data_IF_230002549017
#
_entry.id   IF_230002549017
#
_cell.length_a   1.000
_cell.length_b   1.000
_cell.length_c   1.000
_cell.angle_alpha   90.00
_cell.angle_beta   90.00
_cell.angle_gamma   90.00
#
_symmetry.space_group_name_H-M   'P 1'
#
loop_
_entity.id
_entity.type
_entity.pdbx_description
1 polymer ?
#
# COMPACT_ATOMS: atom_id res chain seq x y z
N UNK A 1 -10.76 -12.03 32.33
CA UNK A 1 -9.42 -12.66 31.05
C UNK A 1 -8.39 -13.39 31.45
N UNK A 2 -8.85 -14.94 31.16
CA UNK A 2 -7.65 -16.39 31.52
C UNK A 2 -6.61 -15.97 30.92
N UNK A 3 -5.54 -15.66 32.16
CA UNK A 3 -3.67 -15.68 31.34
C UNK A 3 -3.55 -16.86 31.54
N UNK A 4 -3.16 -17.61 29.71
CA UNK A 4 -2.43 -19.16 30.05
C UNK A 4 -1.08 -18.68 29.61
N UNK A 5 -0.25 -19.07 31.10
CA UNK A 5 1.15 -18.52 30.66
C UNK A 5 1.82 -19.99 30.72
N UNK A 6 2.59 -19.83 28.99
CA UNK A 6 3.00 -21.07 28.41
C UNK A 6 4.42 -20.68 29.17
N UNK A 7 5.03 -21.98 29.94
CA UNK A 7 6.39 -21.96 30.44
C UNK A 7 7.16 -22.45 28.91
N UNK A 8 7.93 -22.14 28.09
CA UNK A 8 8.78 -22.52 27.04
C UNK A 8 9.78 -24.16 27.68
N UNK A 9 9.84 -24.61 28.36
CA UNK A 9 10.49 -25.63 29.13
C UNK A 9 10.94 -26.64 28.09
N UNK A 10 11.12 -26.78 27.14
CA UNK A 10 11.75 -27.12 25.86
C UNK A 10 12.06 -26.95 24.70
N UNK A 11 12.54 -25.62 24.36
CA UNK A 11 12.66 -24.91 23.64
C UNK A 11 13.96 -24.17 23.37
N UNK A 12 15.28 -24.66 22.79
CA UNK A 12 16.41 -23.63 22.98
C UNK A 12 16.45 -22.54 21.98
N UNK A 13 17.29 -21.72 22.75
CA UNK A 13 16.69 -19.96 22.39
C UNK A 13 17.22 -20.34 20.48
N UNK A 14 18.17 -21.61 20.16
CA UNK A 14 18.59 -21.74 19.26
C UNK A 14 17.18 -21.79 18.02
N UNK A 15 15.77 -22.28 18.77
CA UNK A 15 14.57 -22.54 17.79
C UNK A 15 13.93 -21.58 17.72
N UNK A 16 13.89 -20.46 18.42
CA UNK A 16 12.97 -18.86 18.63
C UNK A 16 13.70 -17.81 18.02
N UNK A 17 13.20 -17.25 17.29
CA UNK A 17 13.29 -15.61 16.39
C UNK A 17 12.25 -14.98 16.91
N UNK A 18 12.57 -14.15 17.93
CA UNK A 18 12.25 -12.61 18.16
C UNK A 18 12.30 -11.65 17.21
N UNK A 19 10.96 -11.17 16.25
CA UNK A 19 11.04 -10.35 15.26
C UNK A 19 10.00 -9.20 15.87
N UNK A 20 10.49 -7.64 15.39
CA UNK A 20 10.24 -6.50 15.50
C UNK A 20 9.42 -6.33 14.23
N UNK A 21 8.31 -6.67 14.29
CA UNK A 21 7.13 -6.65 12.88
C UNK A 21 6.47 -5.23 13.01
N UNK A 22 6.44 -4.31 12.16
CA UNK A 22 5.29 -3.44 11.60
C UNK A 22 4.37 -4.57 10.77
N UNK A 23 3.27 -4.24 11.47
CA UNK A 23 2.17 -4.84 11.06
C UNK A 23 0.85 -3.73 10.78
N UNK A 24 0.43 -3.63 8.93
CA UNK A 24 -0.48 -2.58 9.14
C UNK A 24 -1.60 -3.02 9.39
N UNK A 25 -2.72 -2.78 10.67
CA UNK A 25 -3.86 -2.81 11.33
C UNK A 25 -4.59 -2.01 10.81
N UNK A 26 -5.87 -2.23 9.94
CA UNK A 26 -7.00 -1.88 9.60
C UNK A 26 -8.05 -1.36 10.78
N UNK A 27 -8.32 0.22 10.62
CA UNK A 27 -9.05 0.97 11.90
C UNK A 27 -9.59 1.31 11.57
N UNK A 28 -11.18 1.19 12.07
CA UNK A 28 -12.14 2.40 11.28
C UNK A 28 -12.57 3.25 12.49
N UNK A 29 -12.68 4.57 12.12
CA UNK A 29 -13.42 5.98 12.89
C UNK A 29 -14.67 6.15 12.20
N UNK A 30 -15.33 6.40 13.16
CA UNK A 30 -16.63 7.08 13.05
C UNK A 30 -17.18 7.84 13.98
N UNK A 31 -17.37 9.38 13.18
CA UNK A 31 -17.60 10.43 13.82
C UNK A 31 -19.36 10.55 14.04
N UNK A 32 -19.74 9.27 13.98
CA UNK A 32 -21.61 9.68 14.10
C UNK A 32 -22.04 10.57 13.65
N UNK A 33 -22.99 11.11 14.67
CA UNK A 33 -23.32 12.94 14.79
C UNK A 33 -22.77 13.86 15.38
N UNK A 34 -21.99 13.65 15.83
CA UNK A 34 -20.81 14.18 16.43
C UNK A 34 -19.59 14.71 15.43
N UNK A 35 -19.05 16.17 15.52
CA UNK A 35 -18.38 17.06 14.88
C UNK A 35 -17.11 17.00 15.41
N UNK A 36 -16.65 16.09 16.18
CA UNK A 36 -15.50 15.51 16.36
C UNK A 36 -15.11 14.19 17.22
N UNK A 37 -14.28 13.39 16.74
CA UNK A 37 -14.18 12.03 17.30
C UNK A 37 -12.18 12.17 17.66
N UNK A 38 -12.01 11.58 18.48
CA UNK A 38 -10.80 11.14 19.02
C UNK A 38 -10.35 10.47 19.41
N UNK A 39 -9.22 9.56 18.97
CA UNK A 39 -8.71 8.15 19.40
C UNK A 39 -7.20 8.40 19.91
N UNK A 40 -6.80 7.05 20.22
CA UNK A 40 -4.90 7.15 20.57
C UNK A 40 -4.61 6.95 19.18
N UNK A 41 -4.87 7.01 18.17
CA UNK A 41 -4.36 6.64 17.32
C UNK A 41 -4.50 7.71 15.89
N UNK A 42 -5.74 8.44 16.23
CA UNK A 42 -6.51 9.42 15.27
C UNK A 42 -7.82 10.53 15.89
N UNK A 43 -7.21 11.51 15.36
CA UNK A 43 -8.06 12.90 15.48
C UNK A 43 -9.08 12.78 14.38
N UNK A 44 -10.48 13.11 14.47
CA UNK A 44 -11.21 13.61 13.10
C UNK A 44 -11.84 15.16 14.06
N UNK A 45 -12.25 15.79 13.21
CA UNK A 45 -13.30 16.98 13.48
C UNK A 45 -13.62 17.73 12.25
N UNK A 46 -14.62 17.85 11.67
CA UNK A 46 -15.55 18.48 11.21
C UNK A 46 -15.35 20.06 11.26
N UNK A 47 -15.26 20.37 10.19
CA UNK A 47 -15.00 22.33 10.41
C UNK A 47 -15.26 22.71 9.35
N UNK A 48 -16.90 23.17 8.79
CA UNK A 48 -17.60 23.17 7.81
C UNK A 48 -17.35 22.35 6.74
N UNK A 49 -16.84 22.84 6.08
CA UNK A 49 -17.00 20.94 4.47
C UNK A 49 -15.64 20.61 4.76
N UNK A 50 -14.85 20.85 5.27
CA UNK A 50 -13.15 20.21 5.80
C UNK A 50 -13.31 19.13 6.92
N UNK A 51 -12.75 18.36 6.74
CA UNK A 51 -12.23 17.03 7.92
C UNK A 51 -10.88 17.18 7.88
N UNK A 52 -10.61 17.84 9.26
CA UNK A 52 -9.07 17.71 9.67
C UNK A 52 -9.11 16.31 10.73
N UNK A 53 -8.25 15.74 9.91
CA UNK A 53 -7.82 14.25 10.42
C UNK A 53 -6.58 14.74 10.78
N UNK A 54 -6.14 14.21 12.29
CA UNK A 54 -4.59 14.32 12.78
C UNK A 54 -4.30 13.18 13.50
N UNK A 55 -2.94 12.91 12.77
CA UNK A 55 -2.16 11.50 13.02
C UNK A 55 -2.28 11.56 14.28
N UNK A 56 -2.35 11.20 15.60
CA UNK A 56 -1.79 11.29 16.69
C UNK A 56 -0.27 10.39 17.02
N UNK A 57 0.15 9.43 16.72
CA UNK A 57 0.80 8.75 16.82
C UNK A 57 2.05 9.19 16.20
N UNK A 58 3.47 8.58 16.34
CA UNK A 58 5.04 8.58 15.38
C UNK A 58 4.78 8.07 14.76
N UNK A 59 4.34 7.07 14.33
CA UNK A 59 3.87 6.22 12.62
C UNK A 59 3.19 7.09 11.68
N UNK A 60 3.87 7.04 10.06
CA UNK A 60 2.56 7.23 9.31
C UNK A 60 1.41 6.44 9.50
N UNK A 61 -0.15 7.12 8.95
CA UNK A 61 -1.20 6.96 8.99
C UNK A 61 -1.27 6.51 7.40
N UNK A 62 -1.96 5.45 7.07
CA UNK A 62 -3.07 5.56 5.87
C UNK A 62 -4.49 5.35 5.90
N UNK A 63 -4.81 6.33 5.51
CA UNK A 63 -6.42 7.01 5.28
C UNK A 63 -6.80 6.36 3.84
N UNK A 64 -7.45 5.15 3.84
CA UNK A 64 -7.59 4.58 2.73
C UNK A 64 -8.80 5.09 2.34
N UNK A 65 -10.27 5.66 2.71
CA UNK A 65 -11.27 5.88 2.68
C UNK A 65 -12.06 7.08 3.40
N UNK A 66 -12.59 7.78 3.09
CA UNK A 66 -13.88 8.46 4.04
C UNK A 66 -14.93 7.89 3.07
N UNK A 67 -15.74 7.65 4.14
CA UNK A 67 -17.19 7.17 3.56
C UNK A 67 -18.48 8.59 4.40
N UNK A 68 -19.46 8.87 3.83
CA UNK A 68 -20.16 9.83 3.98
C UNK A 68 -21.84 9.07 3.63
N UNK A 69 -22.66 8.76 4.32
CA UNK A 69 -23.90 8.51 4.05
C UNK A 69 -23.40 6.72 3.72
N UNK A 70 -24.22 6.75 2.65
CA UNK A 70 -24.07 5.41 1.28
C UNK A 70 -22.84 5.36 0.99
N UNK A 71 -22.60 6.76 0.50
CA UNK A 71 -20.94 7.10 -0.61
C UNK A 71 -19.97 6.57 -0.23
N UNK A 72 -18.82 5.90 -0.82
CA UNK A 72 -17.90 6.12 0.11
C UNK A 72 -16.53 6.62 -1.03
N UNK A 73 -15.64 7.21 -0.85
CA UNK A 73 -14.58 7.94 -1.81
C UNK A 73 -13.56 7.47 -1.21
N UNK A 74 -12.31 6.82 -2.02
CA UNK A 74 -11.19 6.27 -1.88
C UNK A 74 -10.49 7.94 -2.09
N UNK A 75 -9.73 7.68 -0.41
CA UNK A 75 -8.59 8.98 -0.68
C UNK A 75 -7.21 8.26 -1.03
N UNK A 76 -6.35 7.34 -0.45
CA UNK A 76 -5.40 6.84 0.02
C UNK A 76 -4.77 7.99 0.18
N UNK A 77 -4.27 8.65 1.54
CA UNK A 77 -3.51 9.41 1.44
C UNK A 77 -2.87 9.22 2.90
N UNK A 78 -1.52 9.61 2.61
CA UNK A 78 -0.63 9.27 4.02
C UNK A 78 -0.35 10.39 5.01
N UNK A 79 -1.08 10.15 6.10
CA UNK A 79 -0.79 10.79 7.12
C UNK A 79 0.60 11.27 7.78
N UNK A 80 1.59 12.00 8.15
CA UNK A 80 2.85 11.67 8.22
C UNK A 80 2.68 11.89 10.43
N UNK A 81 3.50 11.22 11.04
CA UNK A 81 3.77 11.44 12.34
C UNK A 81 3.20 12.90 12.81
N UNK A 82 2.15 12.69 13.76
CA UNK A 82 1.40 14.40 13.88
C UNK A 82 1.06 15.18 13.13
N UNK A 83 0.88 14.88 11.91
CA UNK A 83 0.76 15.81 10.56
C UNK A 83 -0.68 15.69 10.75
N UNK A 84 -1.50 16.97 10.81
CA UNK A 84 -2.84 17.25 10.31
C UNK A 84 -3.09 17.32 8.86
N UNK A 85 -3.60 16.64 8.14
CA UNK A 85 -4.43 16.94 6.78
C UNK A 85 -5.63 17.20 6.49
N UNK A 86 -6.02 17.80 5.28
CA UNK A 86 -7.38 18.61 5.46
C UNK A 86 -8.19 17.30 4.60
N UNK A 87 -9.25 16.72 4.30
CA UNK A 87 -9.99 16.67 3.62
C UNK A 87 -11.36 17.31 2.80
N UNK A 88 -11.73 16.78 2.11
CA UNK A 88 -12.65 17.59 1.26
C UNK A 88 -13.87 16.68 0.31
N UNK A 89 -14.21 15.73 1.31
CA UNK A 89 -15.26 15.16 0.83
C UNK A 89 -16.60 15.65 0.69
N UNK A 90 -17.03 15.17 -0.26
CA UNK A 90 -18.70 15.76 -0.92
C UNK A 90 -19.72 16.47 0.16
N UNK A 91 -20.12 15.17 1.15
CA UNK A 91 -21.11 15.39 2.33
C UNK A 91 -20.76 15.29 3.60
N UNK A 92 -20.43 16.39 4.28
CA UNK A 92 -20.28 16.37 5.72
C UNK A 92 -21.91 16.30 6.63
N UNK A 93 -22.78 16.47 6.09
CA UNK A 93 -23.81 16.12 7.15
C UNK A 93 -24.27 15.23 7.65
N UNK A 94 -23.98 14.36 7.06
CA UNK A 94 -24.30 12.64 7.18
C UNK A 94 -23.14 12.28 7.95
N UNK A 95 -23.39 10.65 8.40
CA UNK A 95 -22.37 10.00 9.52
C UNK A 95 -20.80 10.09 8.70
N UNK A 96 -19.25 10.49 9.46
CA UNK A 96 -18.30 10.47 8.59
C UNK A 96 -17.87 9.34 9.17
N UNK A 97 -17.35 8.18 8.05
CA UNK A 97 -16.41 6.72 7.99
C UNK A 97 -15.32 6.98 8.18
N UNK A 98 -14.30 6.97 8.74
CA UNK A 98 -12.83 6.56 7.92
C UNK A 98 -12.81 5.37 8.47
N UNK A 99 -11.93 4.85 7.05
CA UNK A 99 -11.26 3.69 7.05
C UNK A 99 -9.52 4.09 6.93
N UNK A 100 -8.74 3.69 7.80
CA UNK A 100 -7.54 3.66 7.50
C UNK A 100 -6.94 2.50 8.04
N UNK A 101 -5.31 2.38 7.64
CA UNK A 101 -4.38 1.26 8.54
C UNK A 101 -3.60 1.99 9.19
N UNK A 102 -3.34 1.33 10.31
CA UNK A 102 -2.00 2.02 11.33
C UNK A 102 -1.24 1.05 11.59
N UNK A 103 0.43 1.45 11.89
CA UNK A 103 0.98 0.58 11.88
C UNK A 103 1.31 0.44 13.25
N UNK A 104 1.48 -1.11 13.67
CA UNK A 104 1.61 -1.46 15.18
C UNK A 104 2.62 -2.37 15.00
N UNK A 105 3.76 -2.24 15.92
CA UNK A 105 4.71 -2.93 16.40
C UNK A 105 4.79 -3.79 17.23
N UNK A 106 5.23 -5.27 16.44
CA UNK A 106 4.56 -6.48 17.02
C UNK A 106 5.61 -7.23 17.33
N UNK A 107 5.82 -8.13 18.57
CA UNK A 107 6.84 -9.15 18.63
C UNK A 107 6.60 -10.30 18.37
N UNK A 108 6.95 -10.70 17.24
CA UNK A 108 6.56 -11.99 16.52
C UNK A 108 7.78 -13.00 16.96
N UNK A 109 7.33 -14.06 18.08
CA UNK A 109 8.02 -15.11 18.18
C UNK A 109 7.87 -16.32 17.06
N UNK A 110 8.51 -16.26 16.38
CA UNK A 110 8.35 -17.44 14.98
C UNK A 110 9.25 -18.51 15.54
N UNK A 111 8.82 -19.87 14.69
CA UNK A 111 9.83 -20.68 14.77
C UNK A 111 10.52 -21.06 13.63
N UNK A 112 11.95 -20.91 13.53
CA UNK A 112 12.98 -21.69 12.42
C UNK A 112 12.46 -22.42 11.52
N UNK A 113 12.11 -23.70 11.84
CA UNK A 113 12.23 -24.75 10.94
C UNK A 113 10.99 -24.72 10.06
N UNK A 114 10.14 -24.13 9.88
CA UNK A 114 9.02 -23.58 9.25
C UNK A 114 8.95 -22.04 8.88
N UNK A 115 10.04 -21.90 8.59
CA UNK A 115 9.95 -19.97 8.16
C UNK A 115 10.84 -19.80 7.08
N UNK A 116 10.25 -19.92 5.71
CA UNK A 116 11.37 -19.24 4.78
C UNK A 116 10.58 -17.73 4.56
N UNK A 117 10.87 -17.20 5.78
CA UNK A 117 10.89 -15.46 5.55
C UNK A 117 12.61 -15.19 5.73
N UNK A 118 12.81 -14.49 4.47
CA UNK A 118 14.14 -14.05 3.89
C UNK A 118 14.11 -12.87 4.61
N UNK A 119 15.19 -13.00 5.79
CA UNK A 119 15.76 -12.39 6.73
C UNK A 119 16.13 -10.47 5.73
N UNK A 120 15.48 -9.54 5.62
CA UNK A 120 15.40 -8.11 5.97
C UNK A 120 14.95 -7.52 6.98
N UNK A 121 15.20 -7.84 8.63
CA UNK A 121 15.38 -7.19 9.41
C UNK A 121 16.87 -6.40 9.50
N UNK A 122 16.81 -5.45 8.23
CA UNK A 122 17.79 -4.31 8.09
C UNK A 122 16.78 -3.27 8.40
N UNK A 123 17.35 -2.81 9.44
CA UNK A 123 16.58 -0.87 9.70
C UNK A 123 15.97 -0.50 8.78
N UNK A 124 14.72 -0.56 8.57
CA UNK A 124 14.54 0.02 7.22
C UNK A 124 14.53 1.60 7.34
N UNK A 125 14.64 2.59 5.96
CA UNK A 125 14.99 3.47 6.70
C UNK A 125 13.64 4.18 6.66
N UNK A 126 13.44 4.94 7.73
CA UNK A 126 11.85 5.73 7.91
C UNK A 126 11.28 5.56 7.07
N UNK A 127 11.45 6.50 5.76
CA UNK A 127 11.20 6.85 4.91
C UNK A 127 10.46 5.88 3.80
N UNK A 128 10.74 4.43 3.85
CA UNK A 128 10.56 3.48 3.04
C UNK A 128 9.70 2.85 3.84
N UNK A 129 9.34 2.48 5.15
CA UNK A 129 8.72 2.15 6.05
C UNK A 129 6.99 2.42 5.83
N UNK A 130 6.15 3.15 4.93
CA UNK A 130 5.06 3.49 4.29
C UNK A 130 5.17 2.63 3.09
N UNK A 131 5.92 2.51 2.43
CA UNK A 131 5.80 2.21 0.74
C UNK A 131 5.74 0.51 0.92
N UNK A 132 6.56 0.08 2.11
CA UNK A 132 6.37 -1.36 2.68
C UNK A 132 5.37 -1.99 3.31
N UNK A 133 5.08 -0.97 4.49
CA UNK A 133 3.82 -1.28 5.26
C UNK A 133 2.81 -1.64 4.52
N UNK A 134 2.27 -0.52 3.88
CA UNK A 134 0.81 0.22 2.99
C UNK A 134 0.73 -0.74 1.93
N UNK A 135 1.79 -0.81 1.25
CA UNK A 135 1.83 -1.89 0.32
C UNK A 135 1.47 -1.03 -0.86
N UNK A 136 1.60 0.28 -0.83
CA UNK A 136 1.23 1.29 -1.69
C UNK A 136 1.18 1.13 -3.24
N UNK A 137 1.68 0.45 -3.65
CA UNK A 137 1.54 -0.10 -5.03
C UNK A 137 1.81 -1.60 -5.70
N UNK A 138 1.28 -2.52 -4.55
CA UNK A 138 1.34 -3.86 -4.44
C UNK A 138 -0.34 -4.50 -4.79
N UNK A 139 -0.96 -4.48 -3.54
CA UNK A 139 -2.29 -5.31 -3.19
C UNK A 139 -3.23 -4.31 -3.67
N UNK A 140 -4.22 -4.85 -4.28
CA UNK A 140 -5.58 -5.28 -4.56
C UNK A 140 -5.85 -6.66 -4.81
N UNK A 141 -7.30 -6.60 -4.62
CA UNK A 141 -7.86 -8.20 -4.19
C UNK A 141 -8.71 -8.51 -5.58
N UNK A 142 -7.95 -9.44 -6.30
CA UNK A 142 -8.63 -9.91 -7.37
C UNK A 142 -8.66 -8.91 -8.90
N UNK A 143 -8.47 -9.79 -10.10
CA UNK A 143 -8.68 -8.71 -10.84
C UNK A 143 -9.83 -7.86 -11.59
N UNK A 144 -10.69 -8.83 -10.96
CA UNK A 144 -12.54 -8.06 -11.36
C UNK A 144 -12.31 -6.75 -10.56
N UNK A 145 -11.81 -6.65 -9.23
CA UNK A 145 -11.93 -5.15 -8.70
C UNK A 145 -10.96 -4.24 -9.23
N UNK A 146 -10.11 -4.50 -9.62
CA UNK A 146 -9.00 -3.64 -10.15
C UNK A 146 -9.71 -2.50 -11.53
N UNK A 147 -10.27 -3.78 -12.43
CA UNK A 147 -10.56 -2.98 -13.47
C UNK A 147 -12.18 -1.94 -13.71
N UNK A 148 -12.65 -2.54 -12.25
CA UNK A 148 -13.83 -1.59 -11.99
C UNK A 148 -13.65 -0.36 -11.59
N UNK A 149 -12.23 -0.55 -11.03
CA UNK A 149 -11.95 0.36 -9.89
C UNK A 149 -11.49 1.51 -10.99
N UNK A 150 -9.91 1.45 -11.48
CA UNK A 150 -9.52 1.83 -13.19
C UNK A 150 -10.76 2.73 -13.67
N UNK A 151 -11.85 1.79 -14.19
CA UNK A 151 -12.75 2.20 -15.40
C UNK A 151 -13.98 3.58 -14.37
N UNK A 152 -13.80 3.29 -12.89
CA UNK A 152 -14.03 4.37 -12.07
C UNK A 152 -13.33 5.43 -12.47
N UNK A 153 -11.91 5.47 -12.08
CA UNK A 153 -10.96 6.54 -11.94
C UNK A 153 -11.42 7.09 -13.55
N UNK A 154 -10.95 6.43 -14.56
CA UNK A 154 -11.29 7.21 -15.64
C UNK A 154 -12.43 8.17 -16.21
N UNK A 155 -13.97 7.53 -15.78
CA UNK A 155 -14.40 8.54 -15.74
C UNK A 155 -14.24 9.35 -14.91
N UNK A 156 -13.96 9.40 -13.60
CA UNK A 156 -13.82 10.75 -12.75
C UNK A 156 -13.15 11.71 -13.33
N UNK A 157 -11.83 11.00 -13.99
CA UNK A 157 -11.12 11.87 -14.93
C UNK A 157 -11.61 12.31 -16.24
N UNK A 158 -12.22 12.00 -16.50
CA UNK A 158 -13.80 12.27 -17.96
C UNK A 158 -14.27 13.38 -17.31
N UNK A 159 -14.45 13.33 -16.36
CA UNK A 159 -15.67 14.90 -15.64
C UNK A 159 -14.68 15.71 -14.99
N UNK A 160 -13.55 15.53 -14.54
CA UNK A 160 -12.65 16.39 -13.53
C UNK A 160 -11.54 16.04 -13.94
N UNK A 161 -10.88 16.22 -15.44
CA UNK A 161 -9.20 16.36 -16.12
C UNK A 161 -8.33 16.33 -14.92
N UNK A 162 -8.47 17.41 -13.87
CA UNK A 162 -7.42 18.24 -13.17
C UNK A 162 -7.44 17.38 -11.33
N UNK A 163 -8.38 16.66 -11.64
CA UNK A 163 -8.17 15.82 -9.96
C UNK A 163 -6.53 15.35 -10.03
N UNK A 164 -5.99 15.77 -9.47
CA UNK A 164 -4.71 15.28 -8.45
C UNK A 164 -5.04 14.15 -7.51
N UNK A 165 -5.83 13.56 -6.95
CA UNK A 165 -6.16 12.82 -6.07
C UNK A 165 -6.55 11.09 -7.06
N UNK A 166 -7.26 11.32 -8.13
CA UNK A 166 -7.76 10.50 -9.08
C UNK A 166 -6.62 10.08 -10.14
N UNK A 167 -6.13 11.22 -10.34
CA UNK A 167 -4.65 10.90 -11.26
C UNK A 167 -3.96 9.77 -10.42
N UNK A 168 -3.49 10.30 -9.35
CA UNK A 168 -2.42 9.38 -8.36
C UNK A 168 -2.92 8.19 -7.89
N UNK A 169 -4.56 8.20 -7.80
CA UNK A 169 -5.04 6.24 -7.74
C UNK A 169 -5.18 5.88 -8.90
N UNK A 170 -5.30 6.82 -9.86
CA UNK A 170 -5.32 5.46 -11.23
C UNK A 170 -3.75 4.54 -11.54
N UNK A 171 -3.17 5.72 -11.46
CA UNK A 171 -1.27 5.66 -11.26
C UNK A 171 -1.05 4.31 -10.40
N UNK A 172 -1.58 4.39 -9.42
CA UNK A 172 -1.83 2.88 -8.52
C UNK A 172 -2.02 1.94 -8.77
N UNK A 173 -3.30 1.70 -9.32
CA UNK A 173 -4.25 0.36 -10.08
C UNK A 173 -3.22 0.51 -11.18
N UNK A 174 -2.81 1.01 -12.19
CA UNK A 174 -1.81 1.00 -13.43
C UNK A 174 -0.43 0.37 -13.34
N UNK A 175 0.26 0.66 -11.81
CA UNK A 175 1.27 -0.31 -11.43
C UNK A 175 1.16 -1.80 -11.18
N UNK A 176 -0.10 -1.94 -10.75
CA UNK A 176 -0.54 -2.95 -10.04
C UNK A 176 -0.74 -4.04 -11.78
N UNK A 177 -1.42 -3.04 -12.72
CA UNK A 177 -1.57 -4.04 -14.00
C UNK A 177 -0.04 -4.24 -14.55
N UNK A 178 1.09 -3.72 -13.68
CA UNK A 178 2.43 -3.32 -14.91
C UNK A 178 2.33 -2.50 -15.87
N UNK A 179 1.32 -1.64 -16.43
CA UNK A 179 1.28 -0.44 -16.91
C UNK A 179 1.94 0.32 -16.75
N UNK A 180 3.30 0.55 -16.31
CA UNK A 180 4.10 1.37 -16.06
C UNK A 180 4.37 2.50 -16.75
N UNK A 181 4.30 2.61 -17.71
CA UNK A 181 4.28 4.10 -18.88
C UNK A 181 3.29 4.76 -18.47
N UNK A 182 1.94 4.19 -18.54
CA UNK A 182 0.58 5.16 -18.43
C UNK A 182 0.74 5.52 -16.69
N UNK A 183 1.38 4.20 -16.23
CA UNK A 183 1.34 4.93 -14.44
C UNK A 183 1.81 5.74 -14.33
N UNK A 184 3.60 5.67 -14.30
CA UNK A 184 4.41 7.07 -14.50
C UNK A 184 3.78 8.54 -15.06
N UNK A 185 3.41 8.47 -16.11
CA UNK A 185 2.63 9.81 -16.63
C UNK A 185 1.54 10.21 -15.69
N UNK A 186 0.23 9.71 -15.30
CA UNK A 186 -0.67 10.25 -14.20
C UNK A 186 -0.25 10.60 -12.76
N UNK A 187 1.16 9.38 -12.37
CA UNK A 187 1.50 10.20 -10.85
C UNK A 187 2.29 11.37 -11.14
N UNK A 188 3.44 11.66 -12.06
CA UNK A 188 3.55 12.78 -12.10
C UNK A 188 2.74 13.56 -12.74
N UNK A 189 1.51 13.98 -12.76
CA UNK A 189 0.36 14.87 -13.00
C UNK A 189 -0.12 14.84 -11.30
N UNK A 190 -0.22 13.97 -10.58
CA UNK A 190 -0.72 14.17 -9.62
C UNK A 190 0.90 15.11 -8.37
N UNK A 191 1.98 14.94 -9.42
CA UNK A 191 2.87 15.47 -8.70
C UNK A 191 3.52 17.10 -9.09
N UNK A 192 2.58 17.24 -10.52
CA UNK A 192 2.38 18.57 -10.70
C UNK A 192 1.29 19.26 -9.97
N UNK A 193 0.40 18.69 -9.53
CA UNK A 193 -0.88 19.33 -8.98
C UNK A 193 -0.47 18.95 -7.22
N UNK A 194 0.48 18.98 -6.90
CA UNK A 194 0.92 18.06 -5.46
C UNK A 194 0.07 19.30 -4.30
N UNK A 195 -0.26 20.26 -4.37
CA UNK A 195 -0.66 21.19 -3.66
C UNK A 195 -2.22 20.62 -3.49
N UNK A 196 -2.88 20.27 -4.28
CA UNK A 196 -4.16 19.93 -4.44
C UNK A 196 -4.14 18.58 -3.93
N UNK A 197 -3.18 17.84 -3.01
CA UNK A 197 -3.08 16.63 -2.16
C UNK A 197 -3.25 16.84 -1.07
N UNK A 198 -4.08 16.28 -0.34
CA UNK A 198 -4.12 16.42 1.52
C UNK A 198 -2.53 15.87 2.18
N UNK A 199 -1.85 15.09 1.57
CA UNK A 199 -0.18 15.00 1.64
C UNK A 199 0.60 15.21 0.70
N UNK A 200 0.49 16.04 0.31
CA UNK A 200 1.48 17.31 -0.36
C UNK A 200 2.10 16.25 -1.40
N UNK A 201 1.35 15.76 -1.88
CA UNK A 201 2.16 14.89 -2.97
C UNK A 201 3.03 13.15 -2.50
N UNK A 202 2.70 13.39 -0.98
CA UNK A 202 4.14 12.44 -0.31
C UNK A 202 3.37 10.90 -1.00
N UNK A 203 2.43 10.31 -1.08
CA UNK A 203 2.04 8.82 -1.66
C UNK A 203 2.55 9.23 -2.85
N UNK A 204 2.47 10.07 -4.01
CA UNK A 204 2.38 9.81 -5.19
C UNK A 204 4.00 9.80 -5.53
N UNK A 205 4.77 10.41 -4.73
CA UNK A 205 6.34 10.58 -4.76
C UNK A 205 6.89 9.13 -4.23
N UNK A 206 5.91 8.29 -3.42
CA UNK A 206 6.47 7.09 -2.56
C UNK A 206 6.08 5.95 -3.80
N UNK A 207 5.02 6.22 -4.52
CA UNK A 207 4.36 5.68 -5.89
C UNK A 207 5.60 5.99 -6.74
N UNK A 208 6.18 6.90 -7.27
CA UNK A 208 7.34 6.95 -8.12
C UNK A 208 8.12 5.90 -7.97
N UNK A 209 8.72 6.13 -6.45
CA UNK A 209 10.22 5.60 -6.25
C UNK A 209 9.79 4.00 -6.33
N UNK A 210 8.48 3.58 -6.40
CA UNK A 210 8.26 2.20 -5.78
C UNK A 210 8.29 1.65 -7.48
N UNK A 211 7.69 2.07 -7.98
CA UNK A 211 7.48 2.39 -9.83
C UNK A 211 8.90 2.23 -10.74
N UNK A 212 9.95 3.15 -10.34
CA UNK A 212 11.51 2.67 -10.59
C UNK A 212 12.14 1.26 -10.18
N UNK A 213 11.86 1.23 -8.79
CA UNK A 213 12.64 0.18 -8.76
C UNK A 213 12.45 -1.14 -9.21
N UNK A 214 10.52 -1.15 -9.59
CA UNK A 214 10.31 -2.31 -10.60
C UNK A 214 10.91 -2.34 -11.79
N UNK A 215 10.64 -0.98 -12.37
CA UNK A 215 11.39 -0.94 -13.52
C UNK A 215 12.74 -1.32 -14.14
N UNK A 216 13.52 -0.82 -12.77
CA UNK A 216 14.65 -1.65 -12.79
C UNK A 216 15.24 -2.89 -12.29
N UNK A 217 13.91 -3.86 -11.97
CA UNK A 217 13.76 -5.00 -11.74
C UNK A 217 13.48 -6.02 -12.55
N UNK A 218 12.26 -5.37 -13.60
CA UNK A 218 12.16 -6.02 -14.80
C UNK A 218 13.11 -6.70 -15.77
N UNK A 219 13.02 -7.50 -15.91
CA UNK A 219 13.88 -8.12 -16.86
C UNK A 219 13.92 -7.39 -18.79
N UNK A 220 15.22 -7.36 -18.55
CA UNK A 220 15.30 -6.18 -20.49
C UNK A 220 15.34 -7.98 -21.15
N UNK A 221 13.54 -7.86 -21.32
CA UNK A 221 13.51 -8.88 -22.33
C UNK A 221 12.65 -8.62 -23.45
N UNK A 222 12.69 -6.92 -23.97
CA UNK A 222 12.11 -6.44 -25.23
C UNK A 222 12.88 -6.13 -25.97
N UNK A 223 13.89 -6.90 -26.64
CA UNK A 223 15.07 -6.63 -27.52
C UNK A 223 15.91 -7.72 -28.04
N UNK A 224 14.95 -9.04 -27.91
CA UNK A 224 15.68 -10.08 -29.05
C UNK A 224 15.31 -11.03 -29.35
N UNK A 225 13.66 -10.84 -29.85
CA UNK A 225 12.93 -11.84 -30.38
C UNK A 225 12.44 -11.57 -31.82
N UNK A 226 13.69 -11.08 -31.95
CA UNK A 226 13.86 -11.49 -33.83
C UNK A 226 15.02 -12.09 -34.12
N UNK A 227 16.30 -12.57 -33.40
CA UNK A 227 16.96 -13.51 -34.05
C UNK A 227 17.41 -14.50 -32.99
N UNK A 228 16.33 -15.53 -33.08
CA UNK A 228 17.34 -17.12 -32.02
C UNK A 228 16.73 -17.78 -32.37
N UNK A 229 15.91 -17.90 -34.16
CA UNK A 229 15.89 -19.41 -34.30
C UNK A 229 17.14 -20.35 -34.19
N UNK A 230 17.06 -21.64 -33.74
CA UNK A 230 18.25 -22.35 -33.39
C UNK A 230 19.25 -22.02 -32.31
N UNK A 231 19.61 -22.91 -31.52
CA UNK A 231 20.09 -23.29 -30.36
C UNK A 231 19.87 -23.46 -28.86
N UNK A 232 18.89 -24.40 -28.42
CA UNK A 232 18.37 -24.92 -27.48
C UNK A 232 19.41 -25.95 -26.81
N UNK A 233 21.03 -25.36 -26.72
CA UNK A 233 21.58 -26.70 -25.90
C UNK A 233 22.68 -25.87 -25.71
N UNK A 234 23.09 -26.15 -24.51
CA UNK A 234 24.81 -25.74 -23.87
C UNK A 234 24.41 -23.91 -23.59
N UNK A 235 23.46 -23.50 -22.21
CA UNK A 235 24.43 -22.55 -21.34
C UNK A 235 23.16 -22.60 -20.00
N UNK A 236 23.20 -23.57 -19.16
CA UNK A 236 23.07 -22.82 -17.79
C UNK A 236 24.32 -23.41 -16.65
N UNK A 237 24.97 -22.20 -16.81
CA UNK A 237 25.63 -21.75 -15.39
C UNK A 237 25.42 -20.71 -14.97
N UNK A 238 24.26 -20.58 -14.90
CA UNK A 238 24.34 -19.33 -13.18
C UNK A 238 22.88 -20.04 -12.11
N UNK A 239 23.18 -19.83 -10.97
CA UNK A 239 22.11 -20.43 -10.24
C UNK A 239 21.19 -19.26 -9.99
N UNK A 240 21.11 -18.11 -10.35
CA UNK A 240 20.29 -16.85 -10.41
C UNK A 240 18.62 -16.99 -11.15
N UNK A 241 18.77 -17.78 -12.20
CA UNK A 241 17.71 -17.64 -13.20
C UNK A 241 16.25 -19.06 -12.63
N UNK A 242 16.53 -19.84 -12.26
CA UNK A 242 15.44 -20.66 -11.98
C UNK A 242 14.33 -20.24 -10.92
N UNK A 243 14.50 -19.07 -10.27
CA UNK A 243 13.81 -19.05 -8.96
C UNK A 243 12.70 -18.04 -9.96
N UNK A 244 12.91 -17.56 -11.22
CA UNK A 244 11.21 -17.02 -11.61
C UNK A 244 10.77 -18.16 -12.54
N UNK A 245 11.16 -18.95 -12.69
CA UNK A 245 10.07 -20.25 -14.01
C UNK A 245 9.73 -20.75 -12.57
N UNK A 246 9.71 -21.11 -12.17
CA UNK A 246 9.32 -22.33 -11.30
C UNK A 246 7.94 -21.49 -10.17
N UNK A 247 7.75 -20.52 -10.42
CA UNK A 247 6.77 -19.46 -9.67
C UNK A 247 5.55 -19.36 -10.80
N UNK A 248 5.75 -19.41 -11.92
CA UNK A 248 4.76 -19.52 -13.23
C UNK A 248 4.40 -21.25 -13.50
N UNK A 249 4.57 -22.25 -12.59
CA UNK A 249 4.35 -23.41 -13.20
C UNK A 249 3.31 -24.04 -11.97
N UNK A 250 3.64 -23.88 -10.75
CA UNK A 250 3.06 -24.50 -9.30
C UNK A 250 1.71 -23.85 -8.81
N UNK A 251 1.03 -22.63 -9.56
CA UNK A 251 0.45 -21.81 -9.61
C UNK A 251 -1.48 -22.49 -10.95
N UNK A 252 -1.16 -23.91 -10.91
CA UNK A 252 -1.67 -24.43 -12.60
C UNK A 252 -2.20 -25.99 -11.90
N UNK A 253 -1.78 -26.21 -10.72
CA UNK A 253 -2.28 -27.89 -10.06
C UNK A 253 -3.00 -27.46 -8.89
N UNK A 254 -3.37 -26.57 -8.22
CA UNK A 254 -4.17 -26.78 -7.41
C UNK A 254 -5.51 -25.20 -6.77
N UNK A 255 -6.17 -25.26 -7.02
CA UNK A 255 -7.59 -24.48 -7.12
C UNK A 255 -7.35 -24.10 -8.45
#
# INVERSE_FOLDING_TARGET
>A
IHEHVGIFKNYSADFIEILDVQFPQRHRLELGGQRSQKTEWLSAQVDGKTLKVTNNTTRPILIQSVGTGDKEEMINVVAAARETIELYPENLTEAVRLNTRVVRELDMIVPRTRCLVRHRASSYKQELIPEIVFDLGIVLRGNSLAEARETRLRRQLQANPRSALAAVNLGAVLMQRGEYDEADQWLQKGIDARAELPDNGRRARMLLNELNRRRAKAPVYLGSHQQMGSNLSTAVHSVDDITVALAAHTLRMFF
#
